data_IF_753708541033
#
_entry.id   IF_753708541033
#
_cell.length_a   1.000
_cell.length_b   1.000
_cell.length_c   1.000
_cell.angle_alpha   90.00
_cell.angle_beta   90.00
_cell.angle_gamma   90.00
#
_symmetry.space_group_name_H-M   'P 1'
#
loop_
_entity.id
_entity.type
_entity.pdbx_description
1 polymer ?
#
# COMPACT_ATOMS: atom_id res chain seq x y z
N UNK A 1 -10.17 -19.56 -3.46
CA UNK A 1 -12.41 -18.38 -4.00
C UNK A 1 -13.21 -18.50 -2.05
N UNK A 2 -12.23 -17.81 -1.30
CA UNK A 2 -13.25 -17.81 -0.54
C UNK A 2 -14.53 -17.26 -0.60
N UNK A 3 -14.80 -16.10 -1.03
CA UNK A 3 -15.94 -15.16 -1.86
C UNK A 3 -16.56 -16.22 -2.70
N UNK A 4 -16.62 -17.01 -3.35
CA UNK A 4 -17.62 -17.74 -4.02
C UNK A 4 -18.52 -18.36 -3.06
N UNK A 5 -18.10 -19.26 -1.94
CA UNK A 5 -18.61 -20.02 -1.29
C UNK A 5 -19.11 -19.73 0.45
N UNK A 6 -18.46 -18.51 0.36
CA UNK A 6 -18.92 -17.25 1.67
C UNK A 6 -18.72 -16.06 1.72
N UNK A 7 -18.84 -15.45 0.29
CA UNK A 7 -18.73 -14.25 0.36
C UNK A 7 -20.53 -13.44 0.12
N UNK A 8 -20.33 -11.98 0.68
CA UNK A 8 -21.65 -11.63 0.96
C UNK A 8 -22.90 -11.87 -0.32
N UNK A 9 -22.22 -12.03 -1.45
CA UNK A 9 -23.16 -12.30 -2.74
C UNK A 9 -23.96 -13.81 -2.26
N UNK A 10 -23.09 -15.02 -1.93
CA UNK A 10 -23.32 -16.35 -1.87
C UNK A 10 -24.41 -15.99 -0.41
N UNK A 11 -24.49 -15.23 0.56
CA UNK A 11 -24.94 -15.33 1.34
C UNK A 11 -26.43 -14.79 0.97
N UNK A 12 -26.61 -13.24 0.51
CA UNK A 12 -27.83 -12.89 0.07
C UNK A 12 -28.26 -13.47 -1.05
N UNK A 13 -27.23 -14.56 -1.83
CA UNK A 13 -28.54 -15.11 -2.88
C UNK A 13 -28.99 -16.97 -1.81
N UNK A 14 -28.03 -17.11 -1.57
CA UNK A 14 -29.19 -18.25 -0.59
C UNK A 14 -30.62 -17.53 -0.09
N UNK A 15 -30.41 -16.40 0.80
CA UNK A 15 -31.43 -16.28 1.45
C UNK A 15 -32.70 -15.67 0.19
N UNK A 16 -31.99 -14.86 -0.89
CA UNK A 16 -33.28 -14.41 -1.68
C UNK A 16 -32.46 -15.14 -2.78
N UNK A 17 -32.86 -15.95 -3.35
CA UNK A 17 -32.69 -16.67 -4.74
C UNK A 17 -32.95 -15.80 -5.76
N UNK A 18 -33.91 -14.68 -5.50
CA UNK A 18 -34.68 -13.96 -6.85
C UNK A 18 -33.95 -12.44 -7.05
N UNK A 19 -33.05 -12.51 -6.33
CA UNK A 19 -32.02 -11.58 -6.13
C UNK A 19 -30.73 -11.25 -7.19
N UNK A 20 -30.87 -10.20 -8.29
CA UNK A 20 -29.71 -10.24 -9.21
C UNK A 20 -28.36 -9.67 -8.62
N UNK A 21 -27.02 -10.62 -8.51
CA UNK A 21 -26.11 -9.64 -8.53
C UNK A 21 -25.36 -9.67 -9.22
N UNK A 22 -24.63 -8.29 -9.46
CA UNK A 22 -24.39 -7.66 -10.74
C UNK A 22 -22.68 -7.34 -10.20
N UNK A 23 -21.29 -7.11 -10.57
CA UNK A 23 -20.05 -6.49 -10.26
C UNK A 23 -19.96 -5.96 -10.84
N UNK A 24 -19.98 -4.36 -9.82
CA UNK A 24 -19.49 -3.33 -10.33
C UNK A 24 -18.28 -3.18 -11.14
N UNK A 25 -17.99 -2.59 -12.16
CA UNK A 25 -16.91 -2.04 -12.66
C UNK A 25 -15.32 -2.28 -12.00
N UNK A 26 -15.62 -1.13 -11.18
CA UNK A 26 -14.43 -1.08 -10.35
C UNK A 26 -14.18 -2.35 -9.90
N UNK A 27 -14.61 -3.25 -9.16
CA UNK A 27 -14.66 -4.78 -8.94
C UNK A 27 -14.40 -5.26 -9.38
N UNK A 28 -14.43 -5.50 -10.71
CA UNK A 28 -13.84 -6.22 -12.07
C UNK A 28 -12.90 -6.11 -12.45
N UNK A 29 -12.36 -4.68 -12.54
CA UNK A 29 -11.06 -4.38 -12.94
C UNK A 29 -10.01 -4.19 -11.87
N UNK A 30 -10.48 -4.35 -10.16
CA UNK A 30 -9.55 -5.09 -9.28
C UNK A 30 -9.50 -6.76 -9.24
N UNK A 31 -10.16 -7.34 -9.77
CA UNK A 31 -9.82 -8.48 -10.08
C UNK A 31 -9.33 -8.59 -10.96
N UNK A 32 -9.00 -8.25 -12.05
CA UNK A 32 -8.28 -8.62 -12.89
C UNK A 32 -6.72 -7.70 -12.56
N UNK A 33 -6.43 -6.73 -11.97
CA UNK A 33 -5.17 -6.53 -11.54
C UNK A 33 -4.73 -7.37 -10.38
N UNK A 34 -5.52 -8.21 -9.70
CA UNK A 34 -5.06 -8.89 -8.84
C UNK A 34 -4.25 -10.03 -9.36
N UNK A 35 -5.64 -10.67 -10.58
CA UNK A 35 -5.23 -11.75 -11.54
C UNK A 35 -3.77 -11.61 -12.24
N UNK A 36 -3.46 -10.57 -12.36
CA UNK A 36 -2.43 -10.09 -13.23
C UNK A 36 -0.83 -10.29 -12.34
N UNK A 37 -1.20 -9.63 -11.10
CA UNK A 37 -0.29 -9.74 -10.19
C UNK A 37 0.11 -10.90 -9.47
N UNK A 38 -1.16 -11.95 -9.58
CA UNK A 38 -0.99 -13.17 -8.67
C UNK A 38 0.16 -14.31 -10.31
N UNK A 39 -0.08 -13.56 -11.70
CA UNK A 39 0.05 -14.62 -12.53
C UNK A 39 2.11 -13.94 -12.71
N UNK A 40 2.12 -12.56 -12.32
CA UNK A 40 3.29 -12.19 -12.46
C UNK A 40 4.50 -11.58 -10.92
N UNK A 41 5.17 -12.51 -10.94
CA UNK A 41 5.21 -12.66 -9.22
C UNK A 41 6.12 -11.52 -9.04
N UNK A 42 7.45 -10.97 -10.41
CA UNK A 42 7.88 -9.69 -10.03
C UNK A 42 6.80 -8.34 -9.84
N UNK A 43 5.69 -8.22 -10.01
CA UNK A 43 5.17 -7.56 -10.09
C UNK A 43 4.65 -7.51 -8.32
N UNK A 44 3.90 -8.97 -7.99
CA UNK A 44 3.38 -8.74 -7.10
C UNK A 44 4.57 -8.49 -5.43
N UNK A 45 5.77 -9.16 -5.53
CA UNK A 45 7.22 -8.71 -4.59
C UNK A 45 7.16 -7.45 -4.77
N UNK A 46 7.13 -6.48 -5.98
CA UNK A 46 7.20 -4.99 -6.21
C UNK A 46 6.18 -4.38 -5.43
N UNK A 47 5.27 -4.49 -5.39
CA UNK A 47 3.78 -4.15 -4.70
C UNK A 47 3.58 -4.98 -2.96
N UNK A 48 4.35 -5.86 -2.77
CA UNK A 48 5.00 -6.21 -1.21
C UNK A 48 6.00 -5.21 -0.65
N UNK A 49 7.08 -5.46 -1.45
CA UNK A 49 8.23 -4.35 -1.02
C UNK A 49 7.75 -2.90 -1.07
N UNK A 50 7.26 -2.38 -1.81
CA UNK A 50 6.67 -1.17 -1.34
C UNK A 50 5.61 -1.10 -0.34
N UNK A 51 4.84 -2.01 0.05
CA UNK A 51 4.05 -1.93 1.51
C UNK A 51 4.92 -2.00 2.28
N UNK A 52 5.81 -2.37 2.56
CA UNK A 52 7.09 -2.58 3.42
C UNK A 52 7.59 -1.59 3.85
N UNK A 53 8.20 -1.05 2.94
CA UNK A 53 8.79 0.47 2.83
C UNK A 53 7.90 1.19 3.79
N UNK A 54 6.35 1.74 2.91
CA UNK A 54 5.57 2.48 3.53
C UNK A 54 4.98 2.41 5.42
N UNK A 55 4.92 1.32 5.31
CA UNK A 55 4.35 0.97 6.68
C UNK A 55 5.43 0.58 7.50
N UNK A 56 7.02 0.60 6.80
CA UNK A 56 8.17 0.37 7.79
C UNK A 56 8.01 2.23 8.53
N UNK A 57 8.18 3.16 6.82
CA UNK A 57 8.27 4.49 7.52
C UNK A 57 6.77 4.91 8.60
N UNK A 58 5.45 4.89 8.21
CA UNK A 58 4.64 5.04 8.94
C UNK A 58 4.53 4.55 10.12
N UNK A 59 4.74 3.28 10.90
CA UNK A 59 4.43 2.65 11.62
C UNK A 59 5.27 3.38 12.82
N UNK A 60 6.13 3.95 13.13
CA UNK A 60 6.84 5.14 13.88
C UNK A 60 7.10 6.37 13.80
N UNK A 61 6.09 7.07 14.74
CA UNK A 61 6.13 8.73 15.42
C UNK A 61 7.14 9.24 15.01
N UNK A 62 8.60 8.47 15.57
CA UNK A 62 9.63 9.26 15.20
C UNK A 62 10.28 8.83 13.85
N UNK A 63 9.96 8.03 13.16
CA UNK A 63 10.55 8.54 11.41
C UNK A 63 9.91 9.02 10.75
N UNK A 64 8.44 9.39 10.99
CA UNK A 64 7.57 10.27 10.26
C UNK A 64 8.15 11.78 10.83
N UNK A 65 8.44 11.88 11.90
CA UNK A 65 9.11 13.58 12.47
C UNK A 65 10.38 13.27 11.52
N UNK A 66 11.43 12.62 11.78
CA UNK A 66 12.40 12.79 11.03
C UNK A 66 12.42 12.28 9.46
N UNK A 67 11.54 12.08 8.94
CA UNK A 67 10.80 12.48 7.36
C UNK A 67 10.72 14.19 7.02
N UNK A 68 9.67 14.70 7.75
CA UNK A 68 9.28 16.35 8.28
C UNK A 68 10.55 17.00 8.24
N UNK A 69 11.20 16.40 9.07
CA UNK A 69 12.94 17.32 9.32
C UNK A 69 13.45 17.64 8.36
N UNK A 70 13.92 16.36 7.64
CA UNK A 70 14.50 15.83 6.18
C UNK A 70 14.20 17.22 5.16
N UNK A 71 12.24 17.37 5.16
CA UNK A 71 11.52 18.24 4.06
C UNK A 71 11.89 19.58 4.21
N UNK A 72 12.34 19.78 5.83
CA UNK A 72 12.18 21.58 6.32
C UNK A 72 13.67 21.84 5.99
N UNK A 73 14.77 20.67 6.27
CA UNK A 73 16.26 21.20 6.20
C UNK A 73 16.36 21.74 4.28
N UNK A 74 15.63 20.83 3.53
CA UNK A 74 15.59 21.20 2.39
C UNK A 74 14.92 22.04 1.81
N UNK A 75 14.18 22.92 2.28
CA UNK A 75 13.05 23.55 2.21
C UNK A 75 11.85 23.35 0.94
N UNK A 76 11.62 21.85 1.07
CA UNK A 76 10.67 20.86 0.28
C UNK A 76 9.34 21.17 0.54
N UNK A 77 7.83 21.36 0.21
CA UNK A 77 7.01 21.08 0.81
C UNK A 77 6.79 19.36 1.12
N UNK A 78 6.55 19.41 2.34
CA UNK A 78 6.23 17.77 3.30
C UNK A 78 5.25 17.28 2.44
N UNK A 79 5.58 16.01 1.67
CA UNK A 79 4.63 14.85 1.40
C UNK A 79 3.95 14.02 2.32
N UNK A 80 2.66 13.72 2.67
CA UNK A 80 2.19 13.20 3.12
C UNK A 80 2.64 11.38 2.81
N UNK A 81 3.17 10.53 3.19
CA UNK A 81 2.89 9.34 2.55
C UNK A 81 1.45 8.68 2.87
N UNK A 82 1.00 7.74 1.79
CA UNK A 82 -0.21 7.28 2.24
C UNK A 82 0.21 5.99 1.96
N UNK A 83 -0.96 5.02 2.74
CA UNK A 83 -0.54 3.76 3.22
C UNK A 83 -1.43 3.27 1.85
N UNK A 84 -1.11 1.72 0.98
CA UNK A 84 -1.38 0.86 0.22
C UNK A 84 -3.38 0.50 0.89
N UNK A 85 -4.10 0.72 0.04
CA UNK A 85 -5.19 -0.22 0.42
C UNK A 85 -5.46 -1.73 0.75
N UNK A 86 -5.56 -2.48 1.53
CA UNK A 86 -5.07 -3.88 1.65
C UNK A 86 -5.95 -4.60 0.88
N UNK A 87 -7.03 -3.90 0.19
CA UNK A 87 -7.88 -5.10 -0.52
C UNK A 87 -8.22 -4.54 -2.25
N UNK A 88 -7.81 -3.34 -2.41
CA UNK A 88 -8.46 -2.51 -3.29
C UNK A 88 -7.32 -2.03 -4.08
N UNK A 89 -6.23 -2.63 -4.86
CA UNK A 89 -5.05 -2.24 -5.40
C UNK A 89 -5.30 -1.15 -6.27
N UNK A 90 -6.50 -1.01 -7.36
CA UNK A 90 -6.60 -0.09 -8.07
C UNK A 90 -6.79 1.17 -7.08
N UNK A 91 -6.67 1.71 -6.58
CA UNK A 91 -6.33 2.43 -5.31
C UNK A 91 -5.13 2.82 -5.29
N UNK A 92 -3.79 2.19 -5.61
CA UNK A 92 -2.62 2.02 -5.09
C UNK A 92 -1.80 3.66 -5.84
N UNK A 93 -2.13 3.74 -6.78
CA UNK A 93 -1.92 5.01 -7.49
C UNK A 93 -1.28 6.19 -6.75
N UNK A 94 -2.04 6.77 -5.71
CA UNK A 94 -1.77 7.81 -5.20
C UNK A 94 -0.48 7.43 -4.26
N UNK A 95 -0.56 5.82 -3.38
CA UNK A 95 0.52 5.42 -2.47
C UNK A 95 1.79 5.67 -3.18
N UNK A 96 1.37 4.83 -4.66
CA UNK A 96 3.08 4.85 -5.35
C UNK A 96 3.67 6.48 -5.67
N UNK A 97 2.48 7.35 -6.07
CA UNK A 97 3.07 8.83 -6.55
C UNK A 97 3.74 9.24 -5.08
N UNK A 98 3.06 9.29 -3.99
CA UNK A 98 3.43 9.78 -3.01
C UNK A 98 5.10 9.02 -1.97
N UNK A 99 5.19 8.03 -2.16
CA UNK A 99 6.46 7.21 -1.99
C UNK A 99 7.37 7.92 -3.11
N UNK A 100 7.53 7.91 -4.27
CA UNK A 100 8.32 8.60 -5.75
C UNK A 100 8.37 10.03 -5.47
N UNK A 101 7.48 10.65 -4.56
CA UNK A 101 7.46 12.34 -4.58
C UNK A 101 8.61 12.22 -3.36
N UNK A 102 8.37 10.82 -2.25
CA UNK A 102 9.63 11.17 -0.83
C UNK A 102 10.79 10.16 -1.20
N UNK A 103 10.87 9.71 -2.80
CA UNK A 103 12.18 8.74 -2.46
C UNK A 103 13.47 8.73 -2.19
N UNK A 104 13.70 10.15 -2.67
CA UNK A 104 14.95 10.65 -2.02
C UNK A 104 15.13 10.94 -0.90
N UNK A 105 14.14 11.57 -0.01
CA UNK A 105 13.91 12.14 1.54
C UNK A 105 13.86 10.90 2.28
N UNK A 106 13.22 9.28 1.87
CA UNK A 106 12.76 8.31 2.10
C UNK A 106 14.08 7.65 2.68
N UNK A 107 15.59 7.36 1.60
CA UNK A 107 16.59 7.18 1.47
C UNK A 107 17.44 7.54 2.95
N UNK A 108 16.85 8.50 3.18
CA UNK A 108 18.18 9.24 4.28
C UNK A 108 17.38 8.27 5.71
N UNK A 109 16.58 8.36 5.73
CA UNK A 109 15.74 7.38 6.74
C UNK A 109 16.25 6.34 7.43
N UNK A 110 17.01 5.54 6.12
CA UNK A 110 17.40 4.01 6.39
C UNK A 110 18.57 4.68 6.95
N UNK A 111 19.43 5.48 6.26
CA UNK A 111 20.62 5.98 6.59
C UNK A 111 21.23 6.24 7.92
N UNK A 112 20.03 7.14 8.59
CA UNK A 112 19.62 7.86 9.99
C UNK A 112 19.68 6.34 11.05
N UNK A 113 19.03 5.53 10.90
CA UNK A 113 18.20 3.98 11.29
C UNK A 113 19.95 3.21 11.21
N UNK A 114 20.95 3.24 10.27
CA UNK A 114 22.42 2.57 10.30
C UNK A 114 22.65 2.97 11.11
N UNK A 115 22.90 4.03 11.27
CA UNK A 115 23.73 4.85 12.46
C UNK A 115 23.65 4.84 13.51
N UNK A 116 22.17 5.38 14.34
CA UNK A 116 21.42 5.14 15.27
C UNK A 116 21.72 3.55 15.56
N UNK A 117 21.53 2.36 14.66
CA UNK A 117 21.72 0.83 15.21
C UNK A 117 23.09 0.69 15.64
N UNK A 118 24.20 1.48 15.23
CA UNK A 118 25.78 1.08 15.54
C UNK A 118 26.44 1.85 16.68
N UNK A 119 25.40 2.77 17.14
CA UNK A 119 25.62 3.65 18.42
C UNK A 119 25.55 2.91 19.68
N UNK A 120 24.94 1.26 19.63
CA UNK A 120 24.60 0.38 20.31
C UNK A 120 25.07 -1.14 20.49
N UNK A 121 25.93 -0.72 19.65
CA UNK A 121 26.79 -2.18 19.44
C UNK A 121 28.44 -1.30 19.94
#
# INVERSE_FOLDING_TARGET
MPGIYGGVSSIILKQYSKAIYIYCVAHCLDLVVHDLTDQCASIGNCILYVKDIIDFIRRSPKRLIILKEIFYQILLSYTNLTALCPTRRTMHAESYGSLLKIYEQGKEIFAYIKKDAVSFS
#
